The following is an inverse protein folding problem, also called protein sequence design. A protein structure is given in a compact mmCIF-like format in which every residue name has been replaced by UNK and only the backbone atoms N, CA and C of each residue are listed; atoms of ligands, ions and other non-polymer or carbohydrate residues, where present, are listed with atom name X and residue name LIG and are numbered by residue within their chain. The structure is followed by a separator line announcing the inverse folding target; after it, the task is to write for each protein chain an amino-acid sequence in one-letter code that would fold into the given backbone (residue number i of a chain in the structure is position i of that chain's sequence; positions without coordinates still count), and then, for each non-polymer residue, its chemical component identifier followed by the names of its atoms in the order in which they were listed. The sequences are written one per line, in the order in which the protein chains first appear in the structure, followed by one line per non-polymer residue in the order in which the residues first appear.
data_IF_487222752070
#
_entry.id   IF_487222752070
#
_cell.length_a   1.000
_cell.length_b   1.000
_cell.length_c   1.000
_cell.angle_alpha   90.00
_cell.angle_beta   90.00
_cell.angle_gamma   90.00
#
_symmetry.space_group_name_H-M   'P 1'
#
loop_
_entity.id
_entity.type
_entity.pdbx_description
1 polymer ?
#
# COMPACT_ATOMS: atom_id res chain seq x y z
N UNK A 1 12.52 31.01 9.79
CA UNK A 1 11.13 31.14 9.89
C UNK A 1 10.36 30.10 10.38
N UNK A 2 10.76 28.59 10.10
CA UNK A 2 10.00 27.57 11.54
C UNK A 2 10.15 27.57 12.70
N UNK A 3 11.26 27.75 13.13
CA UNK A 3 11.98 28.15 14.63
C UNK A 3 11.22 29.01 15.23
N UNK A 4 10.89 30.58 14.09
CA UNK A 4 10.15 31.56 15.23
C UNK A 4 8.40 31.37 15.46
N UNK A 5 8.31 30.80 14.21
CA UNK A 5 6.63 30.53 14.32
C UNK A 5 6.50 29.22 15.35
N UNK A 6 7.14 28.03 15.45
CA UNK A 6 6.86 27.09 16.63
C UNK A 6 7.03 27.82 18.19
N UNK A 7 7.92 28.54 18.59
CA UNK A 7 8.41 29.20 19.72
C UNK A 7 7.71 30.68 19.71
N UNK A 8 6.62 30.83 19.11
CA UNK A 8 5.51 31.98 19.48
C UNK A 8 4.32 31.67 19.31
N UNK A 9 3.57 29.72 18.28
CA UNK A 9 2.45 29.55 18.56
C UNK A 9 1.72 29.42 19.21
N UNK A 10 2.52 28.92 21.00
CA UNK A 10 1.82 28.49 21.82
C UNK A 10 0.66 27.15 21.96
N UNK A 11 0.78 26.53 20.75
CA UNK A 11 0.43 25.26 20.65
C UNK A 11 1.21 24.78 19.50
N UNK A 12 1.74 23.22 19.59
CA UNK A 12 2.11 22.20 18.44
C UNK A 12 2.21 22.35 17.25
N UNK A 13 3.43 22.94 16.58
CA UNK A 13 3.48 22.87 15.10
C UNK A 13 3.94 21.53 14.65
N UNK A 14 3.54 21.20 13.47
CA UNK A 14 4.07 20.28 12.72
C UNK A 14 4.54 20.46 11.28
N UNK A 15 5.61 20.20 11.20
CA UNK A 15 6.11 20.72 9.69
C UNK A 15 6.03 19.56 8.81
N UNK A 16 5.88 20.07 7.28
CA UNK A 16 6.34 19.44 6.36
C UNK A 16 7.42 20.09 5.17
N UNK A 17 8.46 19.93 5.07
CA UNK A 17 9.82 20.42 4.24
C UNK A 17 9.81 22.11 5.14
N UNK A 18 9.43 21.84 6.52
CA UNK A 18 9.86 23.31 7.00
C UNK A 18 11.18 23.66 8.30
N UNK A 19 11.91 22.48 7.55
CA UNK A 19 12.94 22.16 8.16
C UNK A 19 12.38 21.68 9.67
N UNK A 20 13.84 20.92 10.72
CA UNK A 20 14.07 20.40 12.39
C UNK A 20 13.18 21.40 13.17
N UNK A 21 12.63 22.50 13.05
CA UNK A 21 12.42 23.72 13.79
C UNK A 21 10.96 23.26 14.75
N UNK A 22 10.59 22.27 13.65
CA UNK A 22 8.94 22.13 14.41
C UNK A 22 9.35 21.21 15.60
N UNK A 23 7.88 21.16 16.26
CA UNK A 23 7.87 20.02 17.45
C UNK A 23 7.74 19.15 16.79
N UNK A 24 7.00 18.68 15.75
CA UNK A 24 6.85 17.17 14.99
C UNK A 24 6.95 17.59 13.42
N UNK A 25 7.14 16.45 12.38
CA UNK A 25 6.79 16.37 11.28
C UNK A 25 6.02 15.32 10.73
N UNK A 26 5.65 15.65 9.72
CA UNK A 26 4.45 15.43 8.37
C UNK A 26 5.23 14.74 7.57
N UNK A 27 5.02 13.94 6.78
CA UNK A 27 5.22 13.18 5.28
C UNK A 27 4.08 12.38 4.99
N UNK A 28 3.78 12.61 3.61
CA UNK A 28 2.93 11.82 2.82
C UNK A 28 3.29 10.50 3.02
N UNK A 29 2.69 9.11 3.46
CA UNK A 29 3.19 8.19 3.43
C UNK A 29 3.80 7.42 1.81
N UNK A 30 2.99 7.29 1.21
CA UNK A 30 3.20 7.19 -0.55
C UNK A 30 4.43 7.74 -0.48
N UNK A 31 5.08 8.91 -0.24
CA UNK A 31 6.32 9.42 -0.54
C UNK A 31 7.52 8.83 0.13
N UNK A 32 7.41 8.72 1.04
CA UNK A 32 8.11 8.33 2.21
C UNK A 32 8.31 6.75 2.25
N UNK A 33 7.55 5.98 1.72
CA UNK A 33 7.70 4.43 1.23
C UNK A 33 7.94 4.27 0.04
N UNK A 34 7.83 5.30 -1.27
CA UNK A 34 8.49 4.98 -2.42
C UNK A 34 7.55 4.42 -3.01
N UNK A 35 6.04 4.68 -3.22
CA UNK A 35 4.87 4.00 -4.35
C UNK A 35 4.81 4.21 -5.17
N UNK A 36 5.57 5.40 -5.82
CA UNK A 36 5.26 5.91 -6.98
C UNK A 36 6.58 6.20 -7.46
N UNK A 37 7.04 5.54 -9.03
CA UNK A 37 7.92 5.94 -9.65
C UNK A 37 7.93 7.82 -10.44
N UNK A 38 7.68 8.39 -9.49
CA UNK A 38 7.85 9.70 -9.73
C UNK A 38 8.65 11.02 -9.11
N UNK A 39 9.03 11.97 -9.12
CA UNK A 39 9.54 12.55 -8.87
C UNK A 39 9.66 12.88 -7.35
N UNK A 40 10.38 12.47 -6.44
CA UNK A 40 9.84 13.15 -4.76
C UNK A 40 10.61 14.18 -4.47
N UNK A 41 9.66 15.08 -3.75
CA UNK A 41 10.35 16.18 -3.28
C UNK A 41 11.43 15.80 -2.48
N UNK A 42 11.94 17.39 -2.53
CA UNK A 42 13.24 17.37 -1.53
C UNK A 42 13.04 16.91 -0.38
N UNK A 43 12.36 17.31 0.18
CA UNK A 43 11.95 17.21 1.51
C UNK A 43 12.14 15.90 1.94
N UNK A 44 11.44 15.05 1.28
CA UNK A 44 10.68 13.64 1.54
C UNK A 44 12.43 12.85 1.65
N UNK A 45 12.51 12.16 2.57
CA UNK A 45 13.79 11.09 3.02
C UNK A 45 12.18 9.92 2.97
N UNK A 46 13.01 9.02 1.43
CA UNK A 46 12.08 7.91 0.97
C UNK A 46 13.17 6.88 1.57
N UNK A 47 12.34 6.16 2.33
CA UNK A 47 12.78 5.16 3.45
C UNK A 47 12.61 3.41 2.72
N UNK A 48 12.30 3.52 1.42
CA UNK A 48 11.74 2.02 0.68
C UNK A 48 11.46 2.57 -0.60
N UNK A 49 11.16 1.60 -1.69
CA UNK A 49 10.94 1.76 -3.06
C UNK A 49 9.86 0.89 -3.49
N UNK A 50 8.91 0.76 -2.30
CA UNK A 50 7.87 -0.39 -2.54
C UNK A 50 7.11 -0.89 -3.57
N UNK A 51 7.26 0.49 -4.80
CA UNK A 51 6.42 0.83 -5.89
C UNK A 51 6.67 -0.21 -6.92
N UNK A 52 8.24 -0.85 -7.16
CA UNK A 52 8.34 -1.60 -7.76
C UNK A 52 8.05 -3.21 -7.24
N UNK A 53 8.13 -3.53 -5.82
CA UNK A 53 8.05 -4.73 -5.56
C UNK A 53 6.26 -5.04 -5.33
N UNK A 54 5.45 -3.63 -5.79
CA UNK A 54 3.88 -4.20 -6.38
C UNK A 54 4.05 -4.37 -7.34
N UNK A 55 4.30 -3.63 -8.18
CA UNK A 55 4.17 -3.91 -9.86
C UNK A 55 4.67 -5.61 -9.63
N UNK A 56 5.85 -6.06 -9.35
CA UNK A 56 6.49 -7.17 -8.98
C UNK A 56 5.22 -8.20 -8.36
N UNK A 57 4.48 -8.37 -7.62
CA UNK A 57 3.55 -8.85 -7.01
C UNK A 57 2.70 -9.46 -7.74
N UNK A 58 2.00 -8.26 -8.23
CA UNK A 58 0.98 -8.11 -9.36
C UNK A 58 1.34 -8.47 -10.95
N UNK A 59 2.61 -8.65 -11.11
CA UNK A 59 3.24 -9.81 -12.65
C UNK A 59 2.92 -10.96 -12.15
N UNK A 60 3.72 -11.43 -10.67
CA UNK A 60 3.48 -12.95 -10.37
C UNK A 60 2.17 -13.18 -10.20
N UNK A 61 1.32 -12.75 -9.68
CA UNK A 61 -0.79 -12.84 -9.21
C UNK A 61 -1.14 -13.18 -10.94
N UNK A 62 -0.81 -12.42 -11.53
CA UNK A 62 -1.24 -12.37 -13.43
C UNK A 62 -0.35 -13.83 -13.58
N UNK A 63 0.52 -13.91 -13.85
CA UNK A 63 1.53 -15.38 -14.02
C UNK A 63 0.77 -16.37 -13.38
N UNK A 64 0.66 -16.73 -12.29
CA UNK A 64 0.03 -17.61 -11.70
C UNK A 64 -1.81 -17.81 -11.85
N UNK A 65 -2.61 -16.40 -12.30
CA UNK A 65 -3.31 -16.89 -13.02
C UNK A 65 -3.54 -17.36 -14.02
N UNK A 66 -2.92 -17.04 -15.02
CA UNK A 66 -2.65 -17.06 -16.56
C UNK A 66 -2.47 -18.60 -16.25
N UNK A 67 -1.49 -19.18 -16.07
CA UNK A 67 -0.96 -20.47 -15.88
C UNK A 67 -1.94 -21.65 -15.22
N UNK A 68 -3.05 -20.95 -14.34
CA UNK A 68 -3.91 -21.77 -13.77
C UNK A 68 -3.18 -22.66 -12.30
N UNK A 69 -2.11 -21.39 -11.91
CA UNK A 69 -1.47 -22.00 -10.52
C UNK A 69 -2.14 -21.28 -9.36
N UNK A 70 -2.86 -20.05 -9.73
CA UNK A 70 -3.92 -19.76 -8.56
C UNK A 70 -5.24 -19.73 -8.90
N UNK A 71 -6.22 -19.75 -8.14
CA UNK A 71 -6.40 -19.94 -6.89
C UNK A 71 -5.52 -21.56 -6.97
N UNK A 72 -5.24 -22.24 -5.92
CA UNK A 72 -4.62 -23.80 -5.46
C UNK A 72 -5.81 -24.46 -4.60
N UNK A 73 -5.54 -25.56 -4.40
CA UNK A 73 -6.86 -25.74 -3.44
C UNK A 73 -7.12 -25.42 -2.04
N UNK A 74 -5.96 -25.06 -1.47
CA UNK A 74 -5.62 -24.34 0.17
C UNK A 74 -6.24 -22.85 -0.30
N UNK A 75 -6.78 -22.11 -1.52
CA UNK A 75 -7.18 -21.27 -1.55
C UNK A 75 -8.65 -21.12 -1.73
N UNK A 76 -9.35 -22.44 -1.73
CA UNK A 76 -10.66 -22.55 -1.88
C UNK A 76 -11.30 -23.23 -1.08
N UNK A 77 -12.53 -22.76 -0.54
CA UNK A 77 -13.82 -23.55 -0.15
C UNK A 77 -14.30 -24.52 -0.28
N UNK A 78 -14.30 -25.87 0.54
CA UNK A 78 -15.10 -27.04 -0.04
C UNK A 78 -16.59 -26.54 -0.68
N UNK A 79 -17.37 -26.92 -1.14
CA UNK A 79 -19.17 -27.31 -1.24
C UNK A 79 -19.67 -28.32 -0.46
N UNK A 80 -20.31 -28.36 0.52
CA UNK A 80 -21.15 -29.40 0.58
C UNK A 80 -21.72 -30.36 -0.66
N UNK A 81 -21.36 -31.59 -0.34
CA UNK A 81 -21.91 -32.71 -1.43
C UNK A 81 -23.54 -32.34 -1.75
N UNK A 82 -23.91 -32.21 -0.96
CA UNK A 82 -25.57 -31.74 -0.87
C UNK A 82 -26.09 -31.17 -1.72
N UNK A 83 -24.91 -29.87 -1.66
CA UNK A 83 -25.45 -28.61 -2.30
C UNK A 83 -25.07 -28.87 -3.64
N UNK A 84 -23.92 -29.45 -4.02
CA UNK A 84 -23.28 -29.20 -5.42
C UNK A 84 -23.91 -30.19 -6.13
N UNK A 85 -24.91 -31.15 -5.32
CA UNK A 85 -25.58 -32.27 -6.45
C UNK A 85 -26.74 -31.54 -6.69
N UNK A 86 -27.50 -30.69 -5.87
CA UNK A 86 -28.65 -29.85 -6.01
C UNK A 86 -28.30 -28.77 -7.41
N UNK A 87 -27.37 -28.43 -7.34
CA UNK A 87 -26.71 -27.34 -8.37
C UNK A 87 -26.70 -28.40 -9.54
N UNK A 88 -26.13 -29.17 -9.66
CA UNK A 88 -25.79 -30.27 -10.94
C UNK A 88 -27.30 -30.42 -11.20
N UNK A 89 -28.40 -30.96 -10.58
CA UNK A 89 -29.66 -30.73 -11.21
C UNK A 89 -29.95 -29.62 -12.05
N UNK A 90 -29.94 -28.23 -11.11
CA UNK A 90 -30.42 -27.30 -11.30
C UNK A 90 -29.66 -26.73 -13.14
N UNK A 91 -28.46 -26.75 -13.28
CA UNK A 91 -27.91 -26.25 -14.01
C UNK A 91 -26.83 -27.07 -15.11
N UNK A 92 -27.17 -28.12 -14.90
CA UNK A 92 -26.20 -29.04 -15.65
C UNK A 92 -27.46 -29.78 -16.88
#
# INVERSE_FOLDING_TARGET
VAKIITERAGVPVFGIGAGPHCDGQVLVIHDMIGMFDRHTPKFVKKYREIGSQIVEALQEFKRDVSERKFPGPEHCYPMPEEVAAELKKLFG
#
